data_IF_850774030726
#
_entry.id   IF_850774030726
#
_cell.length_a   1.000
_cell.length_b   1.000
_cell.length_c   1.000
_cell.angle_alpha   90.00
_cell.angle_beta   90.00
_cell.angle_gamma   90.00
#
_symmetry.space_group_name_H-M   'P 1'
#
loop_
_entity.id
_entity.type
_entity.pdbx_description
1 polymer ?
#
# COMPACT_ATOMS: atom_id res chain seq x y z
N UNK A 1 -20.77 1.88 -2.84
CA UNK A 1 -20.66 1.26 -3.41
C UNK A 1 -19.38 1.21 -4.82
N UNK A 2 -19.47 2.24 -5.32
CA UNK A 2 -18.29 2.64 -6.25
C UNK A 2 -16.77 2.63 -5.61
N UNK A 3 -16.49 3.06 -4.51
CA UNK A 3 -14.96 3.11 -3.90
C UNK A 3 -14.78 1.57 -3.62
N UNK A 4 -15.52 0.73 -3.13
CA UNK A 4 -15.44 -0.90 -3.00
C UNK A 4 -14.41 -1.84 -4.15
N UNK A 5 -14.76 -1.40 -5.48
CA UNK A 5 -14.07 -2.14 -6.34
C UNK A 5 -12.75 -1.29 -6.66
N UNK A 6 -12.25 -0.68 -6.48
CA UNK A 6 -10.83 -0.25 -6.51
C UNK A 6 -10.42 -0.48 -5.55
N UNK A 7 -10.38 -0.68 -4.34
CA UNK A 7 -9.74 -1.40 -3.03
C UNK A 7 -9.29 -2.85 -3.42
N UNK A 8 -10.49 -3.69 -3.49
CA UNK A 8 -10.12 -4.76 -4.21
C UNK A 8 -9.31 -4.84 -5.42
N UNK A 9 -9.36 -4.58 -6.16
CA UNK A 9 -8.38 -4.26 -7.11
C UNK A 9 -7.05 -3.69 -7.31
N UNK A 10 -6.84 -3.10 -6.18
CA UNK A 10 -5.53 -2.61 -5.88
C UNK A 10 -4.99 -3.49 -4.52
N UNK A 11 -6.01 -4.69 -4.14
CA UNK A 11 -5.55 -5.81 -3.19
C UNK A 11 -5.25 -5.10 -2.02
N UNK A 12 -6.15 -3.80 -1.28
CA UNK A 12 -6.39 -3.32 -0.09
C UNK A 12 -7.12 -4.36 0.83
N UNK A 13 -6.42 -4.81 1.92
CA UNK A 13 -7.35 -5.64 2.96
C UNK A 13 -8.94 -5.73 2.95
N UNK A 14 -10.05 -6.51 3.11
CA UNK A 14 -10.94 -6.54 3.16
C UNK A 14 -11.89 -5.83 4.25
N UNK A 15 -11.14 -5.70 5.34
CA UNK A 15 -11.63 -5.18 6.22
C UNK A 15 -11.73 -3.38 6.04
N UNK A 16 -10.97 -2.97 5.29
CA UNK A 16 -10.46 -1.32 5.36
C UNK A 16 -11.21 -1.21 4.42
N UNK A 17 -11.15 -2.13 2.98
CA UNK A 17 -11.88 -1.76 1.65
C UNK A 17 -13.39 -1.58 2.63
N UNK A 18 -14.19 -2.42 3.48
CA UNK A 18 -15.13 -2.18 4.33
C UNK A 18 -15.49 -0.91 5.00
N UNK A 19 -14.51 -0.82 5.86
CA UNK A 19 -14.45 0.33 6.48
C UNK A 19 -14.99 1.65 5.65
N UNK A 20 -13.70 1.52 4.78
CA UNK A 20 -14.02 2.92 4.04
C UNK A 20 -15.22 3.11 3.48
N UNK A 21 -15.98 2.37 2.30
CA UNK A 21 -17.67 2.26 2.29
C UNK A 21 -18.57 2.42 3.22
N UNK A 22 -18.14 1.72 3.96
CA UNK A 22 -19.03 2.24 5.56
C UNK A 22 -19.34 3.95 5.69
N UNK A 23 -17.89 3.79 6.31
CA UNK A 23 -17.55 5.84 6.55
C UNK A 23 -17.96 6.31 5.10
N UNK A 24 -17.77 6.28 3.80
CA UNK A 24 -18.40 6.94 2.92
C UNK A 24 -19.74 6.94 3.06
N UNK A 25 -20.58 5.96 2.96
CA UNK A 25 -21.57 5.42 3.18
C UNK A 25 -22.74 6.88 4.13
N UNK A 26 -21.80 6.65 5.37
CA UNK A 26 -22.52 7.03 6.21
C UNK A 26 -22.22 8.49 7.04
N UNK A 27 -21.14 9.02 5.42
CA UNK A 27 -20.91 10.60 5.38
C UNK A 27 -21.37 11.21 4.88
N UNK A 28 -22.20 10.08 3.41
CA UNK A 28 -23.37 11.02 2.54
C UNK A 28 -24.58 11.11 3.10
N UNK A 29 -24.70 9.96 4.63
CA UNK A 29 -26.17 9.77 4.78
C UNK A 29 -26.09 11.26 5.99
N UNK A 30 -25.29 11.38 6.70
CA UNK A 30 -25.05 12.34 8.33
C UNK A 30 -24.43 13.74 7.82
N UNK A 31 -23.84 13.40 6.78
CA UNK A 31 -23.22 15.10 6.18
C UNK A 31 -22.08 15.28 7.55
N UNK A 32 -21.50 14.08 8.39
CA UNK A 32 -20.52 13.88 9.55
C UNK A 32 -19.53 13.86 8.71
N UNK A 33 -17.99 13.81 8.85
CA UNK A 33 -16.97 13.28 8.82
C UNK A 33 -16.95 12.12 9.70
N UNK A 34 -16.85 10.92 9.13
CA UNK A 34 -16.14 9.81 10.01
C UNK A 34 -14.66 9.97 10.33
N UNK A 35 -14.46 9.88 11.43
CA UNK A 35 -12.48 10.12 11.95
C UNK A 35 -12.12 8.76 11.60
N UNK A 36 -10.85 8.93 11.12
CA UNK A 36 -9.84 7.39 10.88
C UNK A 36 -8.65 8.01 10.63
N UNK A 37 -8.13 6.59 11.17
CA UNK A 37 -6.39 6.76 11.35
C UNK A 37 -5.85 5.98 9.04
N UNK A 38 -4.67 6.30 9.38
CA UNK A 38 -3.98 5.74 8.02
C UNK A 38 -2.95 4.50 8.18
N UNK A 39 -3.42 3.38 8.15
CA UNK A 39 -2.05 2.31 8.15
C UNK A 39 -1.17 2.59 6.38
N UNK A 40 0.31 2.73 7.20
CA UNK A 40 1.34 3.19 5.87
C UNK A 40 2.18 1.88 6.13
N UNK A 41 2.46 1.53 5.06
CA UNK A 41 3.60 0.34 4.65
C UNK A 41 4.73 1.27 4.22
N UNK A 42 5.89 1.38 4.40
CA UNK A 42 7.13 1.76 4.24
C UNK A 42 7.20 2.12 2.60
N UNK A 43 7.92 3.18 1.91
CA UNK A 43 8.48 2.91 0.41
C UNK A 43 9.70 3.68 0.29
N UNK A 44 10.02 3.35 -0.85
CA UNK A 44 11.29 3.89 -1.04
C UNK A 44 11.61 5.73 -1.20
N UNK A 45 10.31 6.45 -1.30
CA UNK A 45 9.85 7.69 -1.38
C UNK A 45 9.75 8.28 -0.37
N UNK A 46 9.37 7.57 0.36
CA UNK A 46 8.61 7.88 2.12
C UNK A 46 8.08 6.75 2.34
N UNK A 47 8.35 6.60 4.03
CA UNK A 47 8.09 5.45 5.10
C UNK A 47 6.75 5.89 5.44
N UNK A 48 6.03 7.10 4.72
CA UNK A 48 3.93 6.92 5.35
C UNK A 48 3.58 7.39 3.93
N UNK A 49 2.33 7.31 3.83
CA UNK A 49 1.79 7.95 3.08
C UNK A 49 2.05 8.00 1.62
N UNK A 50 2.39 6.84 1.30
CA UNK A 50 2.56 6.32 -0.34
C UNK A 50 1.93 4.95 -0.18
N UNK A 51 2.29 3.91 -0.02
CA UNK A 51 1.01 2.82 0.21
C UNK A 51 0.32 2.82 1.53
N UNK A 52 -0.64 3.43 1.41
CA UNK A 52 -1.51 3.97 2.45
C UNK A 52 -3.01 3.29 2.27
N UNK A 53 -3.71 2.94 3.58
CA UNK A 53 -4.87 2.64 3.72
C UNK A 53 -5.57 3.35 4.89
N UNK A 54 -6.92 3.37 4.44
CA UNK A 54 -7.79 4.33 5.82
C UNK A 54 -8.42 3.09 6.58
N UNK A 55 -8.37 3.11 7.92
CA UNK A 55 -8.50 2.43 9.31
C UNK A 55 -9.32 2.83 10.19
N UNK A 56 -10.03 2.20 10.97
CA UNK A 56 -10.70 2.64 12.36
C UNK A 56 -9.98 3.59 13.01
N UNK A 57 -10.31 4.81 13.31
CA UNK A 57 -9.86 5.49 14.78
C UNK A 57 -9.58 4.83 15.29
N UNK A 58 -7.76 4.73 16.43
CA UNK A 58 -7.28 3.68 17.33
C UNK A 58 -7.56 2.51 16.59
N UNK A 59 -7.17 1.87 15.53
CA UNK A 59 -6.44 1.05 14.77
C UNK A 59 -5.61 0.03 15.70
N UNK A 60 -5.56 -0.87 15.83
CA UNK A 60 -4.42 -1.36 16.47
C UNK A 60 -4.00 -2.68 15.70
N UNK A 61 -2.85 -2.73 15.05
CA UNK A 61 -2.05 -3.46 13.73
C UNK A 61 -2.87 -5.02 13.91
N UNK A 62 -3.48 -6.06 13.30
CA UNK A 62 -4.08 -6.73 13.24
C UNK A 62 -3.28 -7.89 12.28
N UNK A 63 -3.72 -9.24 11.99
CA UNK A 63 -2.96 -10.44 11.98
C UNK A 63 -2.83 -9.91 10.38
N UNK A 64 -3.97 -9.23 9.73
CA UNK A 64 -4.08 -8.80 8.27
C UNK A 64 -3.12 -7.79 7.80
N UNK A 65 -2.91 -7.21 8.65
CA UNK A 65 -2.32 -6.00 8.35
C UNK A 65 -0.06 -6.33 8.36
N UNK A 66 -0.15 -7.39 9.57
CA UNK A 66 1.44 -7.53 9.97
C UNK A 66 1.28 -8.47 8.79
N UNK A 67 0.50 -9.43 7.96
CA UNK A 67 1.11 -10.28 7.09
C UNK A 67 1.06 -9.46 5.38
N UNK A 68 0.37 -8.08 5.26
CA UNK A 68 0.60 -7.45 4.61
C UNK A 68 1.78 -6.88 4.22
N UNK A 69 2.05 -6.20 5.28
CA UNK A 69 3.44 -5.38 5.89
C UNK A 69 4.62 -6.54 5.24
N UNK A 70 4.68 -7.51 5.92
CA UNK A 70 5.61 -8.53 5.92
C UNK A 70 5.99 -8.92 4.35
N UNK A 71 4.60 -9.48 3.84
CA UNK A 71 4.85 -9.34 1.99
C UNK A 71 5.22 -7.96 1.56
N UNK A 72 5.04 -7.34 1.89
CA UNK A 72 5.40 -5.93 1.19
C UNK A 72 6.95 -5.51 1.63
N UNK A 73 7.61 -5.52 2.92
CA UNK A 73 8.48 -5.74 2.84
C UNK A 73 9.90 -6.10 2.26
N UNK A 74 9.34 -7.35 1.91
CA UNK A 74 9.89 -8.75 1.10
C UNK A 74 10.49 -8.09 -0.13
N UNK A 75 9.55 -7.50 -1.01
CA UNK A 75 9.54 -6.78 -2.46
C UNK A 75 10.14 -5.53 -2.00
N UNK A 76 9.56 -4.73 -0.90
CA UNK A 76 10.63 -3.66 -0.46
C UNK A 76 12.46 -3.46 -0.27
N UNK A 77 12.84 -4.80 0.66
CA UNK A 77 13.82 -5.05 0.50
C UNK A 77 14.64 -5.57 -0.81
N UNK A 78 14.07 -6.39 -1.32
CA UNK A 78 14.92 -6.50 -2.62
C UNK A 78 14.85 -5.58 -3.97
N UNK A 79 13.64 -4.24 -3.66
CA UNK A 79 13.46 -3.34 -4.90
C UNK A 79 15.17 -2.20 -4.47
N UNK A 80 15.07 -2.15 -3.18
CA UNK A 80 16.83 -1.65 -2.45
C UNK A 80 17.76 -2.19 -2.99
N UNK A 81 17.68 -3.39 -3.19
CA UNK A 81 18.92 -4.16 -3.89
C UNK A 81 19.37 -4.02 -4.78
N UNK A 82 18.12 -3.79 -5.91
CA UNK A 82 17.93 -3.97 -7.18
C UNK A 82 18.35 -2.82 -7.51
N UNK A 83 17.81 -1.30 -6.96
CA UNK A 83 17.75 -0.11 -7.26
C UNK A 83 19.52 0.11 -7.14
N UNK A 84 19.89 -0.02 -6.07
CA UNK A 84 21.20 -0.09 -5.87
C UNK A 84 22.22 -0.65 -6.63
N UNK A 85 21.85 -1.81 -7.56
CA UNK A 85 22.35 -1.98 -8.88
C UNK A 85 22.22 -1.46 -10.15
N UNK A 86 21.03 -1.02 -10.63
CA UNK A 86 20.56 -0.40 -11.24
C UNK A 86 20.44 0.93 -11.64
N UNK A 87 20.76 1.65 -10.57
CA UNK A 87 19.81 3.20 -10.64
C UNK A 87 20.89 4.03 -10.30
N UNK A 88 21.60 4.93 -10.72
CA UNK A 88 22.17 6.12 -10.99
C UNK A 88 23.02 6.74 -12.30
N UNK A 89 23.69 7.51 -12.36
CA UNK A 89 24.73 8.04 -13.32
C UNK A 89 25.67 7.06 -12.92
N UNK A 90 25.54 6.77 -14.53
CA UNK A 90 26.39 5.60 -15.31
C UNK A 90 25.95 4.21 -15.50
N UNK A 91 24.59 4.40 -14.74
CA UNK A 91 24.29 3.02 -14.39
C UNK A 91 23.09 2.03 -15.57
N UNK A 92 23.24 1.25 -15.75
CA UNK A 92 22.18 0.58 -17.02
C UNK A 92 20.53 1.25 -16.88
N UNK A 93 20.06 1.43 -15.77
CA UNK A 93 18.64 2.21 -16.04
C UNK A 93 17.85 1.53 -15.47
N UNK A 94 16.46 2.00 -15.51
CA UNK A 94 15.03 1.22 -14.73
C UNK A 94 14.48 -0.11 -15.93
N UNK A 95 14.80 0.15 -16.96
CA UNK A 95 14.47 -0.85 -18.15
C UNK A 95 15.13 -2.17 -17.82
N UNK A 96 16.75 -1.80 -17.65
CA UNK A 96 17.39 -3.15 -17.06
C UNK A 96 16.87 -3.73 -16.06
N UNK A 97 16.29 -2.98 -14.96
CA UNK A 97 16.20 -3.35 -13.52
C UNK A 97 15.26 -4.64 -13.71
N UNK A 98 13.71 -3.55 -14.36
CA UNK A 98 12.75 -4.55 -14.52
C UNK A 98 12.92 -5.66 -15.31
N UNK A 99 13.91 -5.58 -16.22
CA UNK A 99 14.03 -7.11 -17.02
C UNK A 99 14.52 -8.05 -15.73
N UNK A 100 15.69 -7.93 -15.10
CA UNK A 100 16.11 -8.29 -14.19
C UNK A 100 14.77 -9.13 -12.99
N UNK A 101 14.48 -8.07 -13.07
CA UNK A 101 13.19 -8.50 -11.94
C UNK A 101 12.02 -9.59 -12.53
N UNK A 102 11.90 -9.63 -13.77
CA UNK A 102 10.44 -10.36 -14.11
C UNK A 102 10.46 -11.36 -15.03
N UNK A 103 12.73 -11.46 -15.44
CA UNK A 103 13.02 -12.52 -15.94
C UNK A 103 13.92 -13.83 -15.43
N UNK A 104 14.83 -12.85 -13.79
CA UNK A 104 15.14 -14.10 -13.01
C UNK A 104 13.96 -15.00 -12.38
N UNK A 105 14.10 -16.22 -12.16
CA UNK A 105 13.29 -17.14 -11.65
C UNK A 105 14.11 -17.47 -10.30
#
# INVERSE_FOLDING_TARGET
>A
ARFGGYGYLFGYPDYAVKFFVQAADEEEFSGKFVERDFYSIPTFSNPTNRFVYAVLKGHSENETDKQLKANALKIFEEYKTRREKYIGEGKKGIVEMMRDWLLEK
#
